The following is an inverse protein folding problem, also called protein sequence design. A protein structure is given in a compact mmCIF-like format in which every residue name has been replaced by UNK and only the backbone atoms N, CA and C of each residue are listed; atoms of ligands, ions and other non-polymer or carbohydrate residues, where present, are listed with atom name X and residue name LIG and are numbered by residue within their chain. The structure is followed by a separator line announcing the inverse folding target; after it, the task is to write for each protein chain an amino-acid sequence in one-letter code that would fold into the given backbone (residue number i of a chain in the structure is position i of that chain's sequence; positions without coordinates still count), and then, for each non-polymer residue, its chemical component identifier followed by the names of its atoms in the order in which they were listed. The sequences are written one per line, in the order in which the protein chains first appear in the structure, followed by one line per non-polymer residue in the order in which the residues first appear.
data_IF_691146024721
#
_entry.id   IF_691146024721
#
_cell.length_a   1.000
_cell.length_b   1.000
_cell.length_c   1.000
_cell.angle_alpha   90.00
_cell.angle_beta   90.00
_cell.angle_gamma   90.00
#
_symmetry.space_group_name_H-M   'P 1'
#
loop_
_entity.id
_entity.type
_entity.pdbx_description
1 polymer ?
#
# COMPACT_ATOMS: atom_id res chain seq x y z
N UNK A 1 -32.61 -3.56 -34.96
CA UNK A 1 -31.29 -2.15 -35.06
C UNK A 1 -30.72 -1.48 -33.73
N UNK A 2 -29.87 -2.97 -32.72
CA UNK A 2 -28.25 -3.06 -32.76
C UNK A 2 -28.33 -1.67 -31.80
N UNK A 3 -27.78 -1.42 -30.53
CA UNK A 3 -26.64 -2.35 -29.80
C UNK A 3 -27.13 -2.66 -28.57
N UNK A 4 -27.04 -3.58 -27.81
CA UNK A 4 -26.84 -3.35 -26.20
C UNK A 4 -25.36 -3.17 -25.80
N UNK A 5 -25.67 -2.27 -24.57
CA UNK A 5 -24.12 -1.77 -24.00
C UNK A 5 -24.11 -2.71 -22.57
N UNK A 6 -24.10 -3.52 -22.72
CA UNK A 6 -23.78 -4.11 -21.27
C UNK A 6 -22.62 -3.73 -21.22
N UNK A 7 -22.45 -2.95 -19.95
CA UNK A 7 -21.14 -2.58 -19.57
C UNK A 7 -21.00 -3.42 -18.23
N UNK A 8 -20.05 -4.68 -18.55
CA UNK A 8 -19.61 -5.32 -17.23
C UNK A 8 -19.94 -4.86 -16.06
N UNK A 9 -20.29 -4.71 -14.96
CA UNK A 9 -20.23 -4.68 -13.56
C UNK A 9 -19.81 -5.81 -13.06
N UNK A 10 -18.84 -6.20 -12.69
CA UNK A 10 -18.03 -7.37 -11.99
C UNK A 10 -16.52 -6.55 -11.65
N UNK A 11 -16.79 -5.50 -10.49
CA UNK A 11 -15.72 -5.37 -9.75
C UNK A 11 -15.53 -7.15 -8.50
N UNK A 12 -15.11 -7.78 -9.12
CA UNK A 12 -14.63 -9.00 -8.24
C UNK A 12 -13.65 -8.55 -7.63
N UNK A 13 -14.27 -8.57 -6.26
CA UNK A 13 -13.92 -8.06 -5.18
C UNK A 13 -12.91 -9.08 -4.71
N UNK A 14 -12.90 -10.19 -5.13
CA UNK A 14 -11.54 -11.36 -4.87
C UNK A 14 -10.22 -11.41 -4.88
N UNK A 15 -9.62 -10.16 -5.01
CA UNK A 15 -8.09 -9.68 -5.20
C UNK A 15 -7.65 -9.44 -3.70
N UNK A 16 -8.85 -9.61 -2.34
CA UNK A 16 -8.68 -8.96 -1.37
C UNK A 16 -7.78 -10.40 -0.54
N UNK A 17 -6.74 -11.54 -1.30
CA UNK A 17 -5.82 -12.16 -1.15
C UNK A 17 -4.10 -11.54 -1.38
N UNK A 18 -4.47 -11.04 -2.64
CA UNK A 18 -2.89 -10.39 -2.72
C UNK A 18 -2.16 -8.80 -2.24
N UNK A 19 -2.80 -8.77 -0.89
CA UNK A 19 -2.07 -7.75 -0.10
C UNK A 19 -0.99 -8.62 0.64
N UNK A 20 0.15 -8.70 0.02
CA UNK A 20 1.11 -8.73 0.66
C UNK A 20 2.51 -7.58 0.75
N UNK A 21 2.77 -7.27 1.89
CA UNK A 21 4.05 -6.01 1.98
C UNK A 21 4.98 -6.70 1.47
N UNK A 22 5.59 -5.93 0.68
CA UNK A 22 7.51 -6.23 0.27
C UNK A 22 8.23 -5.20 0.91
N UNK A 23 9.13 -5.61 1.68
CA UNK A 23 10.65 -4.92 2.22
C UNK A 23 11.43 -4.75 1.34
N UNK A 24 11.38 -3.28 0.60
CA UNK A 24 12.88 -3.02 -0.28
C UNK A 24 13.86 -2.86 1.09
N UNK A 25 14.71 -3.80 0.84
CA UNK A 25 16.05 -4.61 1.38
C UNK A 25 17.07 -3.28 0.99
N UNK A 26 17.09 -2.13 0.90
CA UNK A 26 18.00 -1.41 0.77
C UNK A 26 19.24 -1.98 1.52
N UNK A 27 20.12 -2.47 0.33
CA UNK A 27 21.83 -3.23 1.26
C UNK A 27 22.54 -1.90 0.78
N UNK A 28 22.24 -0.71 1.70
CA UNK A 28 23.15 0.09 2.28
C UNK A 28 23.08 0.93 3.45
N UNK A 29 23.50 -0.07 4.43
CA UNK A 29 24.02 0.42 6.02
C UNK A 29 25.25 -0.32 5.91
N UNK A 30 26.02 0.44 5.13
CA UNK A 30 28.13 0.57 6.07
C UNK A 30 27.94 0.96 7.19
N UNK A 31 28.48 0.84 8.37
CA UNK A 31 28.64 1.13 9.66
C UNK A 31 27.31 1.15 10.78
N UNK A 32 26.85 0.31 11.37
CA UNK A 32 26.74 0.20 12.50
C UNK A 32 27.42 -0.87 13.36
N UNK A 33 28.24 -1.02 14.49
CA UNK A 33 29.35 -1.77 14.95
C UNK A 33 29.08 -2.95 15.24
N UNK A 34 30.18 -4.32 15.28
CA UNK A 34 29.84 -5.60 15.73
C UNK A 34 29.60 -5.47 17.74
N UNK A 35 28.16 -5.81 17.62
CA UNK A 35 27.94 -5.88 19.23
C UNK A 35 27.98 -7.44 19.22
N UNK A 36 28.83 -7.48 20.51
CA UNK A 36 29.51 -8.77 20.68
C UNK A 36 28.59 -9.25 21.36
N UNK A 37 27.45 -10.15 21.06
CA UNK A 37 26.58 -10.79 21.31
C UNK A 37 26.73 -11.79 21.40
N UNK A 38 27.72 -12.72 22.19
CA UNK A 38 28.04 -14.04 22.61
C UNK A 38 28.23 -14.74 23.77
N UNK A 39 27.45 -14.10 25.27
CA UNK A 39 27.68 -13.81 26.37
C UNK A 39 26.79 -13.95 27.17
N UNK A 40 25.39 -12.89 26.38
CA UNK A 40 24.01 -12.71 26.77
C UNK A 40 23.16 -14.12 26.66
N UNK A 41 23.57 -14.71 25.58
CA UNK A 41 22.65 -15.61 25.16
C UNK A 41 22.40 -16.78 25.81
N UNK A 42 23.57 -17.12 26.45
CA UNK A 42 23.78 -18.00 27.49
C UNK A 42 23.06 -17.67 29.16
N UNK A 43 23.22 -16.29 29.61
CA UNK A 43 22.75 -15.85 30.53
C UNK A 43 20.93 -15.61 30.84
N UNK A 44 20.49 -15.57 29.49
CA UNK A 44 18.86 -15.88 29.00
C UNK A 44 18.18 -16.84 29.62
N UNK A 45 19.16 -18.09 28.99
CA UNK A 45 18.52 -19.37 28.98
C UNK A 45 18.53 -19.63 30.62
N UNK A 46 19.28 -19.68 31.42
CA UNK A 46 19.27 -19.61 32.63
C UNK A 46 18.32 -18.98 33.43
N UNK A 47 18.04 -17.39 33.32
CA UNK A 47 16.93 -17.38 33.40
C UNK A 47 15.10 -18.03 33.52
N UNK A 48 15.44 -18.31 32.01
CA UNK A 48 14.21 -19.20 32.40
C UNK A 48 14.16 -20.42 32.19
N UNK A 49 15.58 -21.44 32.70
CA UNK A 49 14.95 -22.54 33.99
C UNK A 49 14.45 -22.45 35.05
N UNK A 50 14.72 -20.95 35.47
CA UNK A 50 14.40 -20.76 37.18
C UNK A 50 12.80 -20.26 37.22
N UNK A 51 12.20 -20.42 36.08
CA UNK A 51 10.24 -19.73 36.05
C UNK A 51 9.88 -21.16 36.51
N UNK A 52 10.34 -22.19 36.31
CA UNK A 52 9.39 -23.84 36.57
C UNK A 52 9.14 -23.85 37.81
N UNK A 53 9.94 -23.55 38.71
CA UNK A 53 9.04 -23.56 40.16
C UNK A 53 8.30 -23.22 41.05
N UNK A 54 7.22 -22.71 40.66
CA UNK A 54 5.95 -22.21 40.89
C UNK A 54 4.80 -22.55 40.81
N UNK A 55 4.21 -23.84 41.47
CA UNK A 55 2.43 -24.49 41.65
C UNK A 55 1.97 -24.00 42.31
N UNK A 56 0.88 -23.67 41.90
CA UNK A 56 -0.25 -23.34 43.55
C UNK A 56 -1.69 -22.50 42.71
N UNK A 57 -2.48 -23.52 43.06
CA UNK A 57 -3.96 -23.68 42.93
C UNK A 57 -4.98 -22.50 43.32
N UNK A 58 -6.11 -22.12 42.98
CA UNK A 58 -7.06 -22.76 42.73
C UNK A 58 -8.58 -21.95 42.85
N UNK A 59 -9.35 -22.24 41.61
CA UNK A 59 -11.05 -22.16 42.34
C UNK A 59 -11.77 -20.92 42.46
N UNK A 60 -12.38 -20.94 41.58
CA UNK A 60 -13.52 -19.76 42.00
C UNK A 60 -14.80 -18.48 41.21
N UNK A 61 -15.70 -20.09 40.49
CA UNK A 61 -17.31 -19.33 40.22
C UNK A 61 -17.67 -17.95 40.58
N UNK A 62 -19.13 -17.57 39.94
CA UNK A 62 -19.72 -16.63 39.95
C UNK A 62 -20.60 -15.51 39.07
N UNK A 63 -21.47 -16.37 38.04
CA UNK A 63 -22.69 -15.28 37.65
C UNK A 63 -23.35 -13.72 38.16
N UNK A 64 -23.62 -13.11 37.50
CA UNK A 64 -24.90 -12.84 37.35
C UNK A 64 -25.24 -10.91 36.86
N UNK A 65 -26.37 -11.17 36.29
CA UNK A 65 -27.39 -9.65 36.29
C UNK A 65 -26.89 -8.40 35.53
N UNK A 66 -27.16 -8.04 34.37
CA UNK A 66 -28.55 -7.37 34.11
C UNK A 66 -29.75 -6.44 34.76
N UNK A 67 -28.86 -5.14 33.80
CA UNK A 67 -30.24 -4.47 33.65
C UNK A 67 -30.07 -3.16 32.83
N UNK A 68 -30.16 -2.75 31.51
CA UNK A 68 -31.45 -2.31 30.66
C UNK A 68 -31.90 -1.20 31.37
N UNK A 69 -32.24 -0.51 30.14
CA UNK A 69 -33.11 1.16 30.35
C UNK A 69 -32.28 2.26 29.74
N UNK A 70 -32.40 3.00 28.90
CA UNK A 70 -33.14 4.00 27.73
C UNK A 70 -33.74 4.89 28.13
N UNK A 71 -33.30 5.80 27.64
CA UNK A 71 -34.54 7.15 27.06
C UNK A 71 -33.78 7.95 26.56
N UNK A 72 -34.08 8.32 25.02
CA UNK A 72 -34.89 9.65 24.87
C UNK A 72 -34.29 11.08 25.20
N UNK A 73 -34.11 11.94 24.22
CA UNK A 73 -34.38 12.24 22.46
C UNK A 73 -34.04 14.21 22.51
N UNK A 74 -34.22 14.32 21.27
CA UNK A 74 -34.33 15.81 20.84
C UNK A 74 -33.22 16.78 19.82
N UNK A 75 -33.90 16.42 18.70
CA UNK A 75 -33.23 17.46 17.84
C UNK A 75 -33.51 18.89 17.81
N UNK A 76 -32.87 19.80 17.47
CA UNK A 76 -33.37 20.89 16.31
C UNK A 76 -32.47 21.49 15.58
N UNK A 77 -32.95 21.35 14.08
CA UNK A 77 -33.03 21.72 13.42
C UNK A 77 -32.66 23.71 13.37
N UNK A 78 -31.71 24.09 12.08
CA UNK A 78 -32.08 24.54 11.03
C UNK A 78 -30.91 25.65 10.34
N UNK A 79 -31.02 25.95 8.97
CA UNK A 79 -30.93 26.73 8.06
C UNK A 79 -29.65 27.22 7.85
N UNK A 80 -29.03 26.59 6.84
CA UNK A 80 -28.81 27.56 4.85
C UNK A 80 -27.91 28.83 4.96
N UNK A 81 -26.40 27.94 4.09
CA UNK A 81 -26.21 28.89 2.45
C UNK A 81 -25.21 29.95 3.56
N UNK A 82 -24.09 29.89 2.28
CA UNK A 82 -23.63 30.74 1.82
C UNK A 82 -21.94 30.59 1.30
N UNK A 83 -21.47 29.43 0.00
CA UNK A 83 -20.05 30.05 -0.62
C UNK A 83 -20.48 31.29 -0.93
N UNK A 84 -19.08 32.24 -1.52
CA UNK A 84 -18.10 31.79 -2.33
C UNK A 84 -17.17 32.04 -1.75
N UNK A 85 -15.54 31.82 -2.71
CA UNK A 85 -14.49 31.83 -3.32
C UNK A 85 -12.85 32.14 -2.04
N UNK A 86 -12.24 31.71 -2.85
CA UNK A 86 -10.66 31.66 -2.43
C UNK A 86 -10.13 32.19 -1.21
N UNK A 87 -9.29 31.17 -0.75
CA UNK A 87 -8.17 31.69 -0.07
C UNK A 87 -7.06 30.71 0.06
N UNK A 88 -5.71 30.98 -1.00
CA UNK A 88 -4.46 30.78 -0.53
C UNK A 88 -3.53 30.91 1.00
N UNK A 89 -4.13 30.27 1.90
CA UNK A 89 -3.34 30.33 3.21
C UNK A 89 -2.82 28.92 3.94
N UNK A 90 -1.42 28.85 3.60
CA UNK A 90 -1.03 27.69 4.63
C UNK A 90 -1.20 27.94 6.34
N UNK A 91 -2.25 26.44 6.60
CA UNK A 91 -2.29 26.13 7.93
C UNK A 91 -1.48 25.25 8.02
N UNK A 92 -0.08 25.31 8.36
CA UNK A 92 1.05 24.06 9.02
C UNK A 92 -0.11 23.87 10.59
N UNK A 93 -1.06 22.77 10.15
CA UNK A 93 -1.23 21.80 11.15
C UNK A 93 -0.55 20.60 11.03
N UNK A 94 0.97 20.56 12.59
CA UNK A 94 1.34 19.74 12.84
C UNK A 94 0.70 18.80 12.77
N UNK A 95 -0.10 18.30 12.14
CA UNK A 95 -0.74 17.02 12.14
C UNK A 95 -0.03 15.66 11.23
N UNK A 96 -0.10 14.59 11.64
CA UNK A 96 0.79 13.44 11.14
C UNK A 96 0.51 13.60 9.52
N UNK A 97 1.60 13.68 8.79
CA UNK A 97 1.23 13.91 7.56
C UNK A 97 0.64 12.86 6.86
N UNK A 98 -0.25 12.86 6.47
CA UNK A 98 -1.38 12.05 5.49
C UNK A 98 -0.81 11.58 4.37
N UNK A 99 -0.99 10.44 4.05
CA UNK A 99 -0.60 9.72 2.81
C UNK A 99 -1.68 10.32 1.31
N UNK A 100 -0.64 10.97 0.40
CA UNK A 100 -1.48 11.67 -0.57
C UNK A 100 -1.06 11.30 -1.84
N UNK A 101 -2.27 10.89 -2.89
CA UNK A 101 -2.55 10.08 -4.13
C UNK A 101 -1.41 11.25 -4.88
N UNK A 102 -0.70 10.41 -5.75
CA UNK A 102 -0.11 11.61 -7.03
C UNK A 102 -0.55 11.19 -8.44
N UNK A 103 -1.21 12.21 -9.32
CA UNK A 103 -1.47 12.06 -10.72
C UNK A 103 -0.38 12.08 -11.29
N UNK A 104 0.28 11.15 -12.27
CA UNK A 104 1.10 10.82 -13.00
C UNK A 104 1.34 12.23 -14.03
N UNK A 105 2.19 12.94 -14.64
CA UNK A 105 2.51 14.01 -15.36
C UNK A 105 1.68 13.43 -16.72
N UNK A 106 2.07 12.39 -17.65
CA UNK A 106 0.82 12.52 -18.85
C UNK A 106 -0.51 12.33 -18.64
N UNK A 107 -0.95 11.45 -17.70
CA UNK A 107 -2.62 11.78 -16.86
C UNK A 107 -3.28 12.96 -16.71
N UNK A 108 -2.24 13.83 -15.91
CA UNK A 108 -2.56 15.19 -15.51
C UNK A 108 -2.82 15.68 -16.52
N UNK A 109 -1.79 15.93 -17.70
CA UNK A 109 -1.45 16.88 -19.21
C UNK A 109 -3.37 16.41 -20.20
N UNK A 110 -3.92 14.88 -19.55
CA UNK A 110 -4.72 14.81 -20.27
C UNK A 110 -6.16 14.96 -19.36
N UNK A 111 -6.16 15.76 -18.63
CA UNK A 111 -7.27 16.13 -17.66
C UNK A 111 -7.54 15.27 -16.74
N UNK A 112 -7.07 14.32 -16.31
CA UNK A 112 -6.99 13.08 -15.22
C UNK A 112 -6.95 13.65 -14.33
N UNK A 113 -7.50 13.77 -12.95
CA UNK A 113 -7.57 14.03 -11.54
C UNK A 113 -7.79 12.99 -10.65
N UNK A 114 -7.89 13.28 -9.18
CA UNK A 114 -8.00 12.01 -8.17
C UNK A 114 -9.65 11.75 -8.38
N UNK A 115 -10.27 13.00 -8.59
CA UNK A 115 -12.14 12.56 -8.89
C UNK A 115 -12.73 12.72 -9.82
N UNK A 116 -12.10 12.53 -11.27
CA UNK A 116 -12.58 11.92 -12.62
C UNK A 116 -12.31 10.80 -13.11
N UNK A 117 -11.36 10.25 -12.79
CA UNK A 117 -10.72 9.41 -13.13
C UNK A 117 -10.70 8.08 -12.41
N UNK A 118 -11.54 6.77 -13.31
CA UNK A 118 -11.81 5.32 -12.00
C UNK A 118 -10.64 5.04 -11.73
N UNK A 119 -9.08 4.76 -12.33
CA UNK A 119 -7.87 4.38 -11.70
C UNK A 119 -7.73 5.19 -10.38
N UNK A 120 -7.50 6.09 -10.52
CA UNK A 120 -7.34 7.18 -9.30
C UNK A 120 -8.10 7.93 -8.38
N UNK A 121 -9.31 7.46 -8.65
CA UNK A 121 -10.41 7.21 -7.14
C UNK A 121 -10.53 6.01 -6.51
N UNK A 122 -10.45 4.80 -7.33
CA UNK A 122 -9.93 3.60 -6.84
C UNK A 122 -8.94 3.57 -5.80
N UNK A 123 -7.69 4.38 -6.51
CA UNK A 123 -6.23 4.59 -5.67
C UNK A 123 -6.64 4.98 -4.59
N UNK A 124 -7.20 5.93 -4.37
CA UNK A 124 -7.71 7.38 -3.48
C UNK A 124 -8.37 6.73 -2.50
N UNK A 125 -9.33 5.56 -2.65
CA UNK A 125 -10.49 4.90 -2.02
C UNK A 125 -9.27 4.06 -1.07
N UNK A 126 -8.22 3.19 -1.56
CA UNK A 126 -7.66 2.19 -0.87
C UNK A 126 -6.54 3.18 0.30
N UNK A 127 -5.89 4.54 -0.09
CA UNK A 127 -5.25 5.36 1.00
C UNK A 127 -6.19 5.59 2.13
N UNK A 128 -7.51 6.13 1.92
CA UNK A 128 -8.60 6.27 2.48
C UNK A 128 -9.04 4.83 3.47
N UNK A 129 -9.28 3.61 2.86
CA UNK A 129 -9.19 2.93 3.74
C UNK A 129 -7.74 2.17 4.61
N UNK A 130 -6.81 2.81 4.29
CA UNK A 130 -5.37 2.02 4.67
C UNK A 130 -4.40 3.16 5.02
N UNK A 131 -4.80 4.49 5.83
CA UNK A 131 -3.91 5.75 5.76
C UNK A 131 -2.32 5.30 6.09
N UNK A 132 -2.29 4.51 6.90
CA UNK A 132 -0.56 3.93 7.34
C UNK A 132 -0.03 2.98 6.32
N UNK A 133 -0.53 3.32 5.41
CA UNK A 133 -0.38 1.81 3.77
C UNK A 133 0.78 2.13 3.63
N UNK A 134 2.12 1.34 3.39
CA UNK A 134 3.15 1.65 3.14
C UNK A 134 4.48 1.00 4.77
N UNK A 135 5.55 1.00 4.28
CA UNK A 135 6.56 1.30 5.74
C UNK A 135 7.30 2.18 5.63
N UNK A 136 7.30 2.72 6.99
CA UNK A 136 7.84 3.70 7.49
C UNK A 136 9.69 3.66 7.24
N UNK A 137 9.87 5.16 6.44
CA UNK A 137 11.28 4.95 6.19
C UNK A 137 11.83 4.15 5.23
N UNK A 138 10.50 3.64 3.86
CA UNK A 138 10.81 2.96 3.13
C UNK A 138 10.02 3.25 1.95
N UNK A 139 10.59 2.71 0.38
CA UNK A 139 9.38 2.71 -0.18
C UNK A 139 9.24 1.40 -0.58
N UNK A 140 7.38 1.02 -0.50
CA UNK A 140 6.89 -0.16 -0.82
C UNK A 140 6.23 0.14 -1.97
N UNK A 141 5.76 -1.33 -2.66
CA UNK A 141 5.03 -1.64 -3.55
C UNK A 141 3.56 -2.90 -3.25
N UNK A 142 2.71 -2.45 -3.93
CA UNK A 142 1.61 -2.99 -4.07
C UNK A 142 0.88 -3.67 -5.37
N UNK A 143 0.84 -5.06 -5.67
CA UNK A 143 -0.16 -5.12 -6.65
C UNK A 143 -1.82 -4.90 -5.78
N UNK A 144 -1.95 -3.71 -6.90
CA UNK A 144 -3.65 -3.53 -6.90
C UNK A 144 -4.90 -3.97 -7.54
N UNK A 145 -4.67 -4.31 -8.95
CA UNK A 145 -5.55 -4.46 -9.91
C UNK A 145 -5.09 -5.21 -11.19
N UNK A 146 -5.64 -5.86 -11.72
CA UNK A 146 -5.41 -6.11 -13.39
C UNK A 146 -6.32 -5.08 -14.03
N UNK A 147 -6.00 -4.50 -15.14
CA UNK A 147 -6.66 -3.95 -16.19
C UNK A 147 -6.83 -3.86 -17.10
N UNK A 148 -7.42 -3.77 -18.05
CA UNK A 148 -7.59 -3.72 -19.75
C UNK A 148 -7.41 -2.05 -20.12
N UNK A 149 -6.72 -1.86 -21.28
CA UNK A 149 -6.79 -0.72 -21.84
C UNK A 149 -8.06 -0.69 -23.11
N UNK A 150 -8.20 0.23 -23.89
CA UNK A 150 -9.19 0.49 -24.70
C UNK A 150 -8.95 -0.99 -25.60
N UNK A 151 -7.58 -1.38 -26.22
CA UNK A 151 -7.29 -2.37 -26.72
C UNK A 151 -7.77 -3.66 -26.47
N UNK A 152 -8.13 -3.73 -25.50
CA UNK A 152 -8.01 -5.31 -24.27
C UNK A 152 -6.96 -5.86 -24.28
N UNK A 153 -5.71 -5.05 -24.11
CA UNK A 153 -4.16 -5.61 -23.78
C UNK A 153 -4.51 -5.48 -21.99
N UNK A 154 -3.98 -6.49 -21.18
CA UNK A 154 -4.00 -6.71 -20.04
C UNK A 154 -2.71 -5.97 -19.55
N UNK A 155 -2.90 -5.10 -18.62
CA UNK A 155 -2.26 -4.61 -17.24
C UNK A 155 -1.95 -4.65 -15.60
N UNK A 156 -1.10 -4.78 -15.31
CA UNK A 156 -0.77 -4.62 -14.19
C UNK A 156 -0.84 -3.39 -13.41
N UNK A 157 -1.69 -2.81 -12.25
CA UNK A 157 -1.56 -1.67 -11.52
C UNK A 157 -1.17 -1.75 -10.09
N UNK A 158 0.28 -1.30 -9.66
CA UNK A 158 1.21 -1.73 -8.80
C UNK A 158 0.76 -0.19 -8.42
N UNK A 159 0.90 0.50 -6.88
CA UNK A 159 0.84 1.37 -5.93
C UNK A 159 1.78 1.53 -5.77
N UNK A 160 3.23 2.46 -6.19
CA UNK A 160 4.31 2.81 -4.98
C UNK A 160 3.89 3.95 -4.22
N UNK A 161 4.36 3.60 -3.22
CA UNK A 161 4.56 4.41 -1.99
C UNK A 161 6.10 4.73 -1.24
N UNK A 162 5.99 6.30 -1.53
CA UNK A 162 7.04 6.82 -0.75
C UNK A 162 6.66 7.34 1.04
N UNK A 163 7.42 6.19 1.95
CA UNK A 163 7.02 6.57 3.15
C UNK A 163 8.95 6.98 3.73
N UNK A 164 9.85 7.44 2.75
CA UNK A 164 11.14 8.06 2.82
C UNK A 164 10.94 9.22 3.66
N UNK A 165 11.78 9.76 4.20
CA UNK A 165 11.94 10.97 5.23
C UNK A 165 11.84 12.28 3.87
N UNK A 166 12.28 12.01 2.40
CA UNK A 166 12.86 12.57 2.00
C UNK A 166 11.97 12.53 0.60
N UNK A 167 11.59 13.69 -0.56
CA UNK A 167 11.32 13.86 -1.94
C UNK A 167 12.34 13.03 -2.76
N UNK A 168 11.76 12.12 -3.59
CA UNK A 168 12.42 11.66 -4.57
C UNK A 168 11.97 11.60 -6.27
N UNK A 169 12.49 11.57 -6.64
CA UNK A 169 12.81 11.61 -8.67
C UNK A 169 13.46 10.55 -9.08
N UNK A 170 13.48 10.34 -10.53
CA UNK A 170 14.24 9.37 -11.10
C UNK A 170 14.13 8.06 -10.32
N UNK A 171 13.07 7.02 -9.82
CA UNK A 171 13.52 6.14 -9.60
C UNK A 171 13.09 4.99 -10.29
N UNK A 172 13.74 3.96 -9.78
CA UNK A 172 13.42 2.36 -10.38
C UNK A 172 14.28 1.77 -9.76
N UNK A 173 13.34 0.16 -10.09
CA UNK A 173 13.74 -0.92 -9.12
C UNK A 173 13.87 -2.16 -10.38
N UNK A 174 13.84 -3.07 -9.89
CA UNK A 174 13.76 -4.78 -10.29
C UNK A 174 12.55 -5.15 -9.76
N UNK A 175 11.66 -5.51 -10.68
CA UNK A 175 10.94 -6.56 -10.10
C UNK A 175 10.54 -7.36 -10.38
N UNK A 176 10.34 -8.42 -9.72
CA UNK A 176 9.92 -9.62 -9.44
C UNK A 176 8.70 -10.13 -9.21
N UNK A 177 7.79 -11.01 -9.53
CA UNK A 177 6.64 -12.09 -9.81
C UNK A 177 6.55 -12.68 -9.82
N UNK A 178 5.96 -14.11 -9.30
CA UNK A 178 5.95 -15.27 -9.63
C UNK A 178 5.17 -16.04 -9.12
N UNK A 179 5.71 -17.47 -9.18
CA UNK A 179 5.31 -18.54 -7.74
C UNK A 179 6.52 -19.34 -7.62
N UNK A 180 6.36 -19.70 -6.14
CA UNK A 180 7.34 -20.41 -5.43
C UNK A 180 8.09 -21.36 -6.26
N UNK A 181 6.80 -22.50 -7.62
CA UNK A 181 7.91 -23.70 -8.60
C UNK A 181 8.63 -22.42 -9.22
N UNK A 182 9.31 -21.38 -9.19
CA UNK A 182 10.02 -20.75 -10.26
C UNK A 182 9.43 -20.38 -11.68
N UNK A 183 8.37 -20.35 -11.73
CA UNK A 183 7.38 -19.98 -13.10
C UNK A 183 7.13 -18.10 -12.18
N UNK A 184 7.84 -17.47 -13.43
CA UNK A 184 7.63 -15.89 -13.34
C UNK A 184 6.61 -15.47 -14.04
N UNK A 185 5.79 -14.67 -14.27
CA UNK A 185 4.93 -13.31 -14.33
C UNK A 185 6.41 -12.20 -15.19
N UNK A 186 7.10 -11.80 -14.21
CA UNK A 186 8.18 -10.92 -14.09
C UNK A 186 9.74 -11.63 -13.43
N UNK A 187 10.78 -11.73 -13.99
CA UNK A 187 11.79 -12.47 -13.31
C UNK A 187 13.09 -10.68 -13.55
N UNK A 188 13.06 -10.39 -12.45
CA UNK A 188 14.08 -8.98 -11.91
C UNK A 188 13.65 -7.87 -13.54
N UNK A 189 12.42 -7.90 -13.80
CA UNK A 189 12.05 -6.68 -14.62
C UNK A 189 12.43 -5.23 -14.55
N UNK A 190 13.39 -4.54 -15.14
CA UNK A 190 13.73 -3.08 -14.77
C UNK A 190 12.53 -2.21 -14.96
N UNK A 191 11.89 -1.56 -14.02
CA UNK A 191 11.17 -0.77 -14.18
C UNK A 191 11.62 0.45 -13.95
N UNK A 192 11.36 1.37 -14.84
CA UNK A 192 11.88 3.15 -14.61
C UNK A 192 10.89 4.24 -14.72
N UNK A 193 10.72 4.87 -13.69
CA UNK A 193 9.72 5.88 -13.25
C UNK A 193 10.93 7.35 -13.36
N UNK A 194 10.80 7.88 -14.78
CA UNK A 194 11.46 9.35 -14.67
C UNK A 194 10.66 10.20 -13.96
N UNK A 195 11.61 11.38 -13.68
CA UNK A 195 10.98 13.00 -13.30
C UNK A 195 10.04 13.11 -14.24
N UNK A 196 10.72 12.88 -15.97
CA UNK A 196 9.36 13.59 -16.51
C UNK A 196 7.77 13.14 -16.84
N UNK A 197 7.78 11.78 -16.35
CA UNK A 197 6.55 10.83 -16.50
C UNK A 197 5.96 11.19 -15.34
N UNK A 198 6.89 11.20 -13.74
CA UNK A 198 6.17 10.67 -12.51
C UNK A 198 6.08 12.20 -11.93
N UNK A 199 7.13 13.43 -12.13
CA UNK A 199 7.02 14.54 -10.90
C UNK A 199 8.24 13.88 -10.05
N UNK A 200 8.09 14.76 -8.95
CA UNK A 200 8.98 14.54 -7.54
C UNK A 200 7.71 14.05 -6.85
N UNK A 201 8.03 12.84 -6.57
CA UNK A 201 7.34 12.06 -5.36
C UNK A 201 7.76 12.77 -4.53
N UNK A 202 6.84 13.34 -3.47
CA UNK A 202 6.67 13.91 -1.82
C UNK A 202 7.32 12.47 -0.52
N UNK A 203 7.43 12.88 0.29
CA UNK A 203 7.35 12.56 1.09
C UNK A 203 6.09 11.80 1.87
N UNK A 204 5.19 10.48 2.18
CA UNK A 204 3.97 10.60 2.79
C UNK A 204 3.10 10.51 1.47
N UNK A 205 3.62 10.45 0.17
CA UNK A 205 2.82 10.19 -1.42
C UNK A 205 3.05 8.78 -1.99
N UNK A 206 2.00 8.42 -2.71
CA UNK A 206 1.84 7.38 -3.67
C UNK A 206 1.59 7.59 -5.02
N UNK A 207 2.30 6.92 -5.93
CA UNK A 207 1.84 7.04 -7.08
C UNK A 207 1.24 5.40 -7.80
N UNK A 208 0.18 5.42 -9.19
CA UNK A 208 0.61 4.45 -9.81
C UNK A 208 1.78 3.85 -10.45
N UNK A 209 2.04 2.38 -10.82
CA UNK A 209 2.89 2.36 -11.29
C UNK A 209 2.29 1.17 -12.70
N UNK A 210 2.18 1.25 -13.99
CA UNK A 210 1.21 0.64 -14.68
C UNK A 210 2.40 -0.50 -15.39
N UNK A 211 2.43 -1.47 -15.78
CA UNK A 211 3.18 -2.16 -16.63
C UNK A 211 1.96 -2.88 -17.65
N UNK A 212 2.52 -3.15 -18.56
CA UNK A 212 1.73 -4.16 -19.40
C UNK A 212 2.07 -5.43 -19.49
N UNK A 213 1.05 -6.51 -19.41
CA UNK A 213 1.07 -7.86 -19.77
C UNK A 213 0.93 -8.81 -20.74
N UNK A 214 1.79 -9.52 -21.01
CA UNK A 214 1.28 -10.64 -22.01
C UNK A 214 0.38 -11.43 -21.82
N UNK A 215 -0.73 -12.01 -22.55
CA UNK A 215 -1.79 -12.82 -22.14
C UNK A 215 -1.21 -14.18 -21.66
N UNK A 216 -0.59 -14.63 -21.81
CA UNK A 216 0.32 -15.80 -21.41
C UNK A 216 0.89 -15.14 -19.24
N UNK A 217 1.21 -14.01 -19.54
CA UNK A 217 1.62 -13.48 -17.84
C UNK A 217 0.63 -13.10 -17.29
N UNK A 218 -0.35 -12.87 -18.05
CA UNK A 218 -2.22 -12.59 -17.21
C UNK A 218 -3.11 -13.85 -16.92
N UNK A 219 -2.51 -15.36 -18.06
CA UNK A 219 -3.22 -16.32 -17.48
C UNK A 219 -1.98 -17.07 -15.87
N UNK A 220 -0.58 -16.91 -16.03
CA UNK A 220 0.11 -17.25 -15.17
C UNK A 220 -0.12 -16.71 -13.46
N UNK A 221 -0.60 -15.13 -14.05
CA UNK A 221 -1.17 -14.06 -12.83
C UNK A 221 -2.18 -14.68 -11.81
N UNK A 222 -3.27 -14.97 -12.46
CA UNK A 222 -4.48 -15.63 -12.24
C UNK A 222 -4.17 -17.38 -11.45
N UNK A 223 -2.64 -17.90 -11.51
CA UNK A 223 -2.39 -19.17 -10.61
C UNK A 223 -2.27 -18.21 -9.64
N UNK A 224 -1.65 -17.08 -8.75
CA UNK A 224 -0.69 -16.11 -8.05
C UNK A 224 -1.96 -16.40 -6.68
N UNK A 225 -1.57 -16.91 -5.59
CA UNK A 225 -2.44 -16.52 -4.67
C UNK A 225 -1.53 -15.88 -3.50
N UNK A 226 -2.09 -15.64 -2.35
CA UNK A 226 -0.80 -15.66 -0.77
C UNK A 226 0.02 -16.45 -0.41
N UNK A 227 -0.64 -17.54 -1.14
CA UNK A 227 0.37 -18.50 -0.66
C UNK A 227 1.47 -19.69 -1.37
N UNK A 228 1.29 -19.47 -2.93
CA UNK A 228 2.37 -20.03 -3.35
C UNK A 228 3.04 -18.38 -4.43
N UNK A 229 2.62 -17.31 -3.88
CA UNK A 229 3.31 -15.70 -5.04
C UNK A 229 4.51 -15.71 -4.17
N UNK A 230 5.56 -15.46 -5.16
CA UNK A 230 7.14 -14.73 -4.54
C UNK A 230 6.79 -13.48 -5.11
N UNK A 231 7.02 -12.23 -4.49
CA UNK A 231 7.14 -11.17 -5.10
C UNK A 231 8.58 -10.09 -4.53
N UNK A 232 9.14 -9.76 -5.26
CA UNK A 232 10.48 -9.01 -4.59
C UNK A 232 11.04 -7.69 -5.50
N UNK A 233 11.20 -6.47 -5.01
CA UNK A 233 11.57 -5.25 -5.01
C UNK A 233 13.23 -5.54 -5.07
N UNK A 234 13.97 -5.46 -5.82
CA UNK A 234 15.96 -5.46 -5.66
C UNK A 234 16.36 -4.25 -6.43
N UNK A 235 17.08 -3.76 -6.01
CA UNK A 235 17.88 -2.55 -6.88
C UNK A 235 17.21 -1.10 -7.11
N UNK A 236 16.28 -0.43 -5.79
CA UNK A 236 16.25 0.48 -6.09
C UNK A 236 16.91 1.33 -5.80
N UNK A 237 16.66 2.74 -6.71
CA UNK A 237 17.86 3.57 -7.43
C UNK A 237 16.84 5.14 -7.08
N UNK A 238 17.12 5.82 -6.87
CA UNK A 238 16.15 6.99 -6.76
C UNK A 238 17.58 8.36 -6.51
N UNK A 239 16.77 9.53 -6.99
CA UNK A 239 17.31 10.81 -7.02
C UNK A 239 16.91 11.33 -6.04
N UNK A 240 17.80 11.95 -4.55
CA UNK A 240 17.00 13.07 -4.11
C UNK A 240 16.99 13.98 -4.11
N UNK A 241 15.94 14.87 -4.01
CA UNK A 241 16.01 16.00 -4.25
C UNK A 241 15.69 17.55 -2.93
N UNK A 242 16.80 17.76 -3.33
CA UNK A 242 17.88 19.11 -2.56
C UNK A 242 17.06 20.08 -2.09
#
# INVERSE_FOLDING_TARGET
MKRDMSIYSLISLDLLNLNMVILCRSSDYTKLGAFKMRKYLFLLIIVMVLALAACGKTVGNTEKTVDSMTNQTEETDSNETNQPVEEGSSKTDSSEQSLKLQVLKGDAEAGATVDNNDLYIGLNKIIQENPDIGIEKDFSIYVVNIVHDHEGNPKIVLFGINKLPVAIKNFSFDYTLGNKDNEFVWEKQRVSMPEEETGVLQPNSAVPVILSLTPEQEELLKTLNGKNKVMAIDNFTFEEVK
#
